data_IF_307813949325
#
_entry.id   IF_307813949325
#
_cell.length_a   1.000
_cell.length_b   1.000
_cell.length_c   1.000
_cell.angle_alpha   90.00
_cell.angle_beta   90.00
_cell.angle_gamma   90.00
#
_symmetry.space_group_name_H-M   'P 1'
#
loop_
_entity.id
_entity.type
_entity.pdbx_description
1 polymer ?
#
# COMPACT_ATOMS: atom_id res chain seq x y z
N UNK A 1 -14.85 -5.31 4.69
CA UNK A 1 -15.50 -5.84 5.64
C UNK A 1 -14.80 -5.17 7.01
N UNK A 2 -15.64 -4.43 8.24
CA UNK A 2 -15.40 -3.92 9.77
C UNK A 2 -13.92 -3.55 10.26
N UNK A 3 -12.80 -3.77 9.38
CA UNK A 3 -11.25 -3.10 9.63
C UNK A 3 -10.99 -2.26 9.61
N UNK A 4 -11.99 -1.19 7.75
CA UNK A 4 -11.32 0.02 7.37
C UNK A 4 -11.76 1.32 8.05
N UNK A 5 -12.45 1.16 9.52
CA UNK A 5 -12.46 2.46 9.89
C UNK A 5 -11.43 2.61 11.41
N UNK A 6 -10.41 2.27 11.22
CA UNK A 6 -9.76 3.16 11.96
C UNK A 6 -8.13 3.88 12.06
N UNK A 7 -8.76 4.84 10.66
CA UNK A 7 -7.59 5.71 10.37
C UNK A 7 -8.39 7.17 10.63
N UNK A 8 -8.88 7.47 11.43
CA UNK A 8 -9.25 8.88 11.10
C UNK A 8 -8.38 9.56 10.41
N UNK A 9 -8.38 9.64 8.67
CA UNK A 9 -8.55 10.97 7.92
C UNK A 9 -8.22 10.22 6.56
N UNK A 10 -8.85 11.23 5.73
CA UNK A 10 -9.18 11.03 4.29
C UNK A 10 -10.83 10.27 3.81
N UNK A 11 -11.72 11.20 2.85
CA UNK A 11 -12.81 10.57 3.03
C UNK A 11 -12.50 10.11 1.35
N UNK A 12 -11.51 9.64 0.73
CA UNK A 12 -11.41 9.22 -0.46
C UNK A 12 -9.90 7.75 -0.86
N UNK A 13 -9.90 7.50 0.32
CA UNK A 13 -8.55 6.15 0.74
C UNK A 13 -9.49 5.13 -0.47
N UNK A 14 -8.61 4.50 -1.71
CA UNK A 14 -9.42 3.36 -2.31
C UNK A 14 -9.34 2.47 -1.26
N UNK A 15 -9.96 1.42 -1.13
CA UNK A 15 -9.82 -0.24 -0.57
C UNK A 15 -9.27 -0.70 -1.10
N UNK A 16 -8.00 -0.95 0.15
CA UNK A 16 -6.67 -1.83 -0.23
C UNK A 16 -7.69 -3.23 -1.40
N UNK A 17 -7.92 -4.19 -1.04
CA UNK A 17 -8.67 -5.40 -1.34
C UNK A 17 -9.05 -4.65 -2.92
N UNK A 18 -9.52 -3.64 -3.25
CA UNK A 18 -9.48 -3.56 -4.42
C UNK A 18 -8.03 -3.19 -5.18
N UNK A 19 -7.17 -2.50 -5.01
CA UNK A 19 -5.66 -2.52 -5.29
C UNK A 19 -5.08 -4.09 -5.71
N UNK A 20 -5.36 -4.75 -4.68
CA UNK A 20 -4.67 -6.07 -4.21
C UNK A 20 -5.05 -7.14 -5.22
N UNK A 21 -6.50 -6.69 -5.51
CA UNK A 21 -7.04 -7.93 -7.04
C UNK A 21 -6.89 -6.94 -8.01
N UNK A 22 -6.45 -5.59 -8.58
CA UNK A 22 -6.20 -5.39 -9.67
C UNK A 22 -4.25 -5.64 -10.19
N UNK A 23 -3.71 -5.26 -8.78
CA UNK A 23 -1.96 -5.62 -9.26
C UNK A 23 -2.06 -7.06 -9.23
N UNK A 24 -2.73 -8.40 -8.80
CA UNK A 24 -2.48 -9.19 -9.01
C UNK A 24 -2.72 -9.95 -10.35
N UNK A 25 -4.14 -9.21 -10.97
CA UNK A 25 -4.10 -9.67 -12.34
C UNK A 25 -3.22 -8.57 -13.52
N UNK A 26 -2.76 -7.94 -13.09
CA UNK A 26 -2.33 -7.02 -14.20
C UNK A 26 -0.32 -7.24 -13.92
N UNK A 27 -0.02 -8.00 -12.48
CA UNK A 27 1.79 -8.08 -13.01
C UNK A 27 1.31 -9.71 -11.96
N UNK A 28 2.98 -9.88 -12.27
CA UNK A 28 3.74 -11.44 -11.42
C UNK A 28 4.16 -10.73 -9.84
N UNK A 29 4.53 -11.75 -9.54
CA UNK A 29 5.05 -12.06 -8.50
C UNK A 29 6.84 -11.22 -8.15
N UNK A 30 7.01 -10.16 -6.96
CA UNK A 30 8.51 -9.62 -8.21
C UNK A 30 8.66 -8.46 -9.13
N UNK A 31 7.30 -8.43 -9.82
CA UNK A 31 7.37 -7.25 -10.80
C UNK A 31 7.57 -5.87 -10.00
N UNK A 32 8.13 -4.80 -10.75
CA UNK A 32 8.11 -4.14 -10.42
C UNK A 32 7.04 -2.81 -10.52
N UNK A 33 6.64 -2.14 -9.31
CA UNK A 33 5.03 -1.47 -9.50
C UNK A 33 5.21 0.03 -9.52
N UNK A 34 4.91 1.11 -10.48
CA UNK A 34 5.35 2.39 -10.24
C UNK A 34 3.72 3.54 -9.98
N UNK A 35 3.87 4.09 -9.09
CA UNK A 35 2.64 4.89 -8.73
C UNK A 35 3.65 6.32 -9.01
N UNK A 36 3.05 7.17 -9.90
CA UNK A 36 3.31 8.56 -10.03
C UNK A 36 2.43 9.56 -9.11
N UNK A 37 1.85 9.29 -8.45
CA UNK A 37 0.66 9.98 -7.92
C UNK A 37 0.40 9.30 -6.40
N UNK A 38 1.71 9.01 -5.72
CA UNK A 38 1.06 7.83 -4.29
C UNK A 38 0.34 8.42 -3.00
N UNK A 39 0.08 9.09 -2.84
CA UNK A 39 -0.75 10.09 -2.28
C UNK A 39 -0.08 9.42 -0.87
N UNK A 40 -1.00 9.18 -0.12
CA UNK A 40 -1.24 7.72 1.34
C UNK A 40 -0.37 6.74 1.17
N UNK A 41 -0.19 6.04 -0.08
CA UNK A 41 0.30 5.17 -0.45
C UNK A 41 -0.37 3.97 -0.69
N UNK A 42 -1.28 3.86 -1.24
CA UNK A 42 -2.26 2.21 -0.70
C UNK A 42 -1.92 1.38 -1.91
N UNK A 43 -1.43 1.52 -3.01
CA UNK A 43 -0.63 1.06 -3.94
C UNK A 43 0.66 0.07 -3.56
N UNK A 44 1.67 1.31 -2.98
CA UNK A 44 2.77 0.19 -1.87
C UNK A 44 2.24 -0.85 -1.37
N UNK A 45 1.07 -0.10 -0.33
CA UNK A 45 0.71 -1.16 0.87
C UNK A 45 0.57 -2.43 0.14
N UNK A 46 -0.22 -2.35 -1.12
CA UNK A 46 -1.33 -3.52 -1.99
C UNK A 46 0.18 -4.63 -2.16
N UNK A 47 1.22 -3.29 -3.31
CA UNK A 47 2.48 -4.45 -3.52
C UNK A 47 3.34 -4.90 -2.51
N UNK A 48 3.21 -4.77 -1.20
CA UNK A 48 4.37 -4.74 -0.25
C UNK A 48 3.18 -6.59 0.16
N UNK A 49 2.13 -6.56 0.46
CA UNK A 49 0.94 -7.70 0.67
C UNK A 49 1.02 -8.45 -0.19
N UNK A 50 1.17 -8.39 -1.74
CA UNK A 50 1.23 -8.92 -2.65
C UNK A 50 2.66 -9.96 -3.41
N UNK A 51 4.03 -9.30 -2.31
CA UNK A 51 5.08 -9.69 -2.66
C UNK A 51 5.31 -8.61 -4.53
N UNK A 52 5.63 -7.49 -4.85
CA UNK A 52 5.72 -6.86 -5.94
C UNK A 52 6.31 -5.70 -5.10
N UNK A 53 7.92 -5.42 -5.80
CA UNK A 53 8.52 -4.16 -5.83
C UNK A 53 7.86 -3.19 -6.29
N UNK A 54 7.88 -1.72 -5.36
CA UNK A 54 7.62 -0.78 -5.70
C UNK A 54 8.34 0.37 -5.85
N UNK A 55 7.80 1.47 -6.32
CA UNK A 55 8.36 3.00 -6.48
C UNK A 55 6.89 3.62 -6.44
N UNK A 56 6.89 4.65 -5.38
CA UNK A 56 5.81 5.95 -4.75
C UNK A 56 6.50 6.88 -4.92
N UNK A 57 5.84 8.11 -6.03
CA UNK A 57 6.38 9.31 -6.26
C UNK A 57 5.08 10.19 -5.55
N UNK A 58 5.67 11.23 -4.60
CA UNK A 58 4.59 11.77 -4.03
C UNK A 58 5.59 13.29 -3.42
N UNK A 59 4.74 14.32 -3.69
CA UNK A 59 4.81 15.70 -3.39
C UNK A 59 4.94 16.21 -2.18
N UNK A 60 4.03 15.93 -1.82
CA UNK A 60 3.32 16.29 -0.39
C UNK A 60 4.13 15.68 0.69
N UNK A 61 4.78 16.25 1.77
CA UNK A 61 5.96 15.50 2.43
C UNK A 61 4.45 14.84 3.62
N UNK A 62 3.89 15.43 3.66
CA UNK A 62 2.70 14.51 4.88
C UNK A 62 2.06 12.87 4.26
N UNK A 63 1.99 13.71 3.10
CA UNK A 63 1.85 12.09 2.21
C UNK A 63 2.81 11.23 2.48
N UNK A 64 3.75 11.08 2.02
CA UNK A 64 5.54 10.64 2.02
C UNK A 64 5.54 9.87 3.32
N UNK A 65 5.32 10.93 4.35
CA UNK A 65 5.46 10.47 5.97
C UNK A 65 4.33 9.25 6.89
N UNK A 66 3.20 9.28 5.73
CA UNK A 66 1.67 8.84 6.16
C UNK A 66 2.01 7.22 5.54
N UNK A 67 2.91 7.46 4.22
CA UNK A 67 2.67 6.10 3.23
C UNK A 67 3.96 5.64 3.70
N UNK A 68 5.30 6.22 4.36
CA UNK A 68 6.67 5.41 5.54
C UNK A 68 5.62 4.59 6.03
N UNK A 69 5.20 5.26 7.04
CA UNK A 69 4.47 4.77 8.40
C UNK A 69 3.71 3.55 7.78
N UNK A 70 2.57 3.62 6.65
CA UNK A 70 2.05 2.74 6.57
C UNK A 70 2.70 1.58 6.25
N UNK A 71 3.81 1.62 5.09
CA UNK A 71 4.27 0.46 4.48
C UNK A 71 5.54 -0.41 5.59
N UNK A 72 5.96 0.60 6.86
CA UNK A 72 6.70 0.26 7.99
C UNK A 72 5.43 -1.20 8.67
N UNK A 73 3.99 -0.83 8.70
CA UNK A 73 3.71 -1.26 9.26
C UNK A 73 3.02 -2.60 8.96
N UNK A 74 2.96 -2.60 7.49
CA UNK A 74 2.82 -3.68 6.88
C UNK A 74 3.74 -5.02 6.16
N UNK A 75 4.78 -4.32 6.12
CA UNK A 75 6.22 -5.24 6.35
C UNK A 75 6.37 -5.80 7.84
N UNK A 76 6.37 -5.15 8.90
CA UNK A 76 6.32 -5.49 10.57
C UNK A 76 5.16 -6.68 10.60
N UNK A 77 3.66 -6.45 9.94
CA UNK A 77 2.69 -7.59 9.99
C UNK A 77 2.90 -8.64 8.82
N UNK A 78 3.75 -8.50 7.72
CA UNK A 78 4.21 -9.68 6.75
C UNK A 78 5.37 -10.63 7.93
N UNK A 79 6.18 -9.55 8.60
CA UNK A 79 7.04 -10.56 9.19
C UNK A 79 6.40 -11.57 10.08
N UNK A 80 5.73 -11.21 10.94
CA UNK A 80 4.80 -11.86 12.18
C UNK A 80 4.34 -12.77 11.74
N UNK A 81 3.62 -13.02 10.18
CA UNK A 81 2.55 -13.81 9.78
C UNK A 81 4.14 -15.34 9.23
N UNK A 82 5.24 -14.71 8.96
CA UNK A 82 5.84 -15.99 8.03
C UNK A 82 7.08 -16.55 9.37
N UNK A 83 6.34 -16.06 10.50
CA UNK A 83 7.30 -16.17 11.80
C UNK A 83 6.32 -17.38 12.22
#
# INVERSE_FOLDING_TARGET
GKSEKTYDKHPTQKPIALLDRLILAVTNEGDLVLDAFNGSGTTGVSCIRTNREYIGIEIDKKFIELSKKRFSEQIKLNEKLSA
#
